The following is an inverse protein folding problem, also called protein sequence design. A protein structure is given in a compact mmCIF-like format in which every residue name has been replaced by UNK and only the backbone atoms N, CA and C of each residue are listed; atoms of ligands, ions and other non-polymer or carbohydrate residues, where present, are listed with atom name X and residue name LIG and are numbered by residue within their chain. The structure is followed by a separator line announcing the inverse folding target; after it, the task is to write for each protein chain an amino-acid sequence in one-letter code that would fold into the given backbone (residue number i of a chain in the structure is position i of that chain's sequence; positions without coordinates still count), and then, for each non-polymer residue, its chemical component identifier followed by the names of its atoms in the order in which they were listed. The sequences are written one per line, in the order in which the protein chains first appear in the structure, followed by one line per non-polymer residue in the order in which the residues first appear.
data_IF_415750455302
#
_entry.id   IF_415750455302
#
_cell.length_a   1.000
_cell.length_b   1.000
_cell.length_c   1.000
_cell.angle_alpha   90.00
_cell.angle_beta   90.00
_cell.angle_gamma   90.00
#
_symmetry.space_group_name_H-M   'P 1'
#
loop_
_entity.id
_entity.type
_entity.pdbx_description
1 polymer ?
#
# COMPACT_ATOMS: atom_id res chain seq x y z
N UNK A 1 -28.51 92.00 -18.61
CA UNK A 1 -27.27 91.62 -18.90
C UNK A 1 -26.51 91.21 -17.73
N UNK A 2 -27.18 89.63 -17.16
CA UNK A 2 -26.04 89.12 -16.22
C UNK A 2 -25.95 87.89 -16.52
N UNK A 3 -25.51 86.70 -16.88
CA UNK A 3 -25.84 85.55 -17.25
C UNK A 3 -25.14 84.87 -15.90
N UNK A 4 -26.13 84.03 -15.51
CA UNK A 4 -25.66 82.49 -14.32
C UNK A 4 -25.31 81.54 -14.93
N UNK A 5 -23.79 80.86 -15.41
CA UNK A 5 -23.51 79.91 -15.67
C UNK A 5 -23.63 79.05 -14.27
N UNK A 6 -24.38 77.61 -14.71
CA UNK A 6 -24.51 76.37 -13.81
C UNK A 6 -23.24 75.90 -13.82
N UNK A 7 -22.56 75.72 -13.29
CA UNK A 7 -21.72 74.93 -12.96
C UNK A 7 -21.79 73.06 -12.88
N UNK A 8 -21.61 72.05 -13.91
CA UNK A 8 -22.10 70.78 -13.79
C UNK A 8 -20.80 70.00 -13.80
N UNK A 9 -20.50 69.84 -12.34
CA UNK A 9 -18.94 68.79 -12.17
C UNK A 9 -19.78 67.33 -12.99
N UNK A 10 -18.73 67.13 -13.57
CA UNK A 10 -18.67 65.06 -14.37
C UNK A 10 -17.47 64.64 -13.46
N UNK A 11 -18.05 63.41 -12.33
CA UNK A 11 -17.28 63.02 -11.62
C UNK A 11 -16.99 61.47 -13.25
N UNK A 12 -15.73 61.49 -13.09
CA UNK A 12 -15.78 60.12 -13.81
C UNK A 12 -15.22 59.27 -12.89
N UNK A 13 -15.76 57.99 -12.54
CA UNK A 13 -15.37 56.91 -12.12
C UNK A 13 -14.76 56.11 -12.54
N UNK A 14 -13.38 55.97 -12.22
CA UNK A 14 -12.58 54.95 -13.18
C UNK A 14 -12.24 53.77 -12.00
N UNK A 15 -13.15 52.67 -13.05
CA UNK A 15 -13.05 51.44 -12.53
C UNK A 15 -12.09 50.77 -12.74
N UNK A 16 -11.05 50.65 -11.55
CA UNK A 16 -10.21 49.26 -11.56
C UNK A 16 -10.64 48.54 -11.57
N UNK A 17 -10.44 47.49 -12.86
CA UNK A 17 -10.80 46.21 -12.57
C UNK A 17 -10.12 45.35 -12.04
N UNK A 18 -9.15 44.75 -10.50
CA UNK A 18 -8.10 44.22 -10.66
C UNK A 18 -8.63 42.73 -11.36
N UNK A 19 -8.14 42.62 -12.22
CA UNK A 19 -8.43 41.15 -12.80
C UNK A 19 -7.44 39.92 -11.59
N UNK A 20 -8.20 39.22 -10.72
CA UNK A 20 -7.54 38.19 -10.12
C UNK A 20 -6.85 36.78 -11.26
N UNK A 21 -5.44 37.64 -11.46
CA UNK A 21 -4.97 36.40 -12.19
C UNK A 21 -5.11 35.00 -11.68
N UNK A 22 -6.01 34.01 -11.44
CA UNK A 22 -5.81 32.46 -11.48
C UNK A 22 -4.57 32.60 -11.43
N UNK A 23 -3.75 32.09 -10.95
CA UNK A 23 -2.40 31.66 -10.63
C UNK A 23 -2.64 29.46 -10.85
N UNK A 24 -2.72 29.49 -12.12
CA UNK A 24 -3.52 27.87 -12.48
C UNK A 24 -2.70 26.83 -11.21
N UNK A 25 -3.38 26.58 -10.55
CA UNK A 25 -2.79 25.36 -9.41
C UNK A 25 -2.21 24.66 -9.80
N UNK A 26 -0.68 24.46 -9.19
CA UNK A 26 -0.18 22.99 -9.72
C UNK A 26 -0.89 21.94 -10.05
N UNK A 27 -1.00 21.60 -10.95
CA UNK A 27 -1.36 19.99 -11.43
C UNK A 27 -0.17 18.61 -10.57
N UNK A 28 -0.77 18.66 -9.76
CA UNK A 28 0.10 17.92 -8.49
C UNK A 28 0.14 16.38 -9.54
N UNK A 29 1.50 16.02 -9.68
CA UNK A 29 1.77 14.57 -10.21
C UNK A 29 1.16 13.42 -9.83
N UNK A 30 0.93 12.72 -10.66
CA UNK A 30 -0.16 11.49 -9.80
C UNK A 30 1.25 10.90 -9.09
N UNK A 31 0.73 10.27 -7.98
CA UNK A 31 1.57 9.30 -7.26
C UNK A 31 2.30 8.36 -8.24
N UNK A 32 3.27 7.60 -7.84
CA UNK A 32 4.23 6.59 -8.05
C UNK A 32 3.99 5.61 -7.65
N UNK A 33 4.58 4.01 -8.64
CA UNK A 33 3.95 3.26 -7.54
C UNK A 33 4.70 2.68 -6.25
N UNK A 34 5.73 3.61 -5.76
CA UNK A 34 6.05 3.40 -4.74
C UNK A 34 5.79 4.22 -3.37
N UNK A 35 4.96 5.49 -4.23
CA UNK A 35 4.08 6.67 -3.12
C UNK A 35 2.97 5.74 -2.99
N UNK A 36 2.20 4.71 -4.17
CA UNK A 36 1.14 4.16 -3.47
C UNK A 36 1.60 3.15 -2.64
N UNK A 37 3.10 2.16 -3.06
CA UNK A 37 3.03 0.90 -1.77
C UNK A 37 3.36 1.64 -0.78
N UNK A 38 4.22 2.31 -0.39
CA UNK A 38 4.16 3.34 0.85
C UNK A 38 3.15 3.73 1.47
N UNK A 39 1.72 4.30 0.70
CA UNK A 39 0.89 4.59 0.86
C UNK A 39 0.28 3.79 2.07
N UNK A 40 0.01 2.34 1.32
CA UNK A 40 -1.18 1.54 1.41
C UNK A 40 -0.12 0.08 2.19
N UNK A 41 0.54 0.25 2.48
CA UNK A 41 1.92 -0.54 3.02
C UNK A 41 1.11 -1.53 4.23
N UNK A 42 0.71 -2.39 4.35
CA UNK A 42 -0.51 -3.31 5.49
C UNK A 42 0.46 -3.43 6.45
N UNK A 43 -0.15 -3.21 7.76
CA UNK A 43 0.87 -3.48 9.25
C UNK A 43 0.86 -4.88 9.23
N UNK A 44 2.06 -5.57 8.85
CA UNK A 44 1.90 -7.27 9.43
C UNK A 44 2.65 -7.48 10.99
N UNK A 45 1.23 -7.37 11.42
CA UNK A 45 1.38 -8.56 12.92
C UNK A 45 2.11 -10.27 12.57
N UNK A 46 2.72 -10.93 13.54
CA UNK A 46 3.63 -11.74 13.31
C UNK A 46 3.66 -12.41 14.33
N UNK A 47 2.83 -13.59 14.93
CA UNK A 47 3.35 -14.15 15.47
C UNK A 47 4.44 -15.45 15.16
N UNK A 48 5.23 -15.37 16.05
CA UNK A 48 6.46 -16.60 15.76
C UNK A 48 6.76 -17.60 17.13
N UNK A 49 7.02 -19.13 16.44
CA UNK A 49 7.78 -19.61 17.15
C UNK A 49 8.37 -19.71 18.02
N UNK A 50 8.27 -19.68 19.87
CA UNK A 50 9.05 -19.79 20.55
C UNK A 50 10.32 -20.70 20.60
N UNK A 51 10.15 -22.15 19.79
CA UNK A 51 11.33 -22.57 19.69
C UNK A 51 11.74 -22.45 18.57
N UNK A 52 11.76 -21.61 18.11
CA UNK A 52 12.77 -21.07 16.72
C UNK A 52 12.26 -20.25 15.80
N UNK A 53 12.36 -18.81 16.45
CA UNK A 53 11.56 -17.88 16.03
C UNK A 53 12.17 -17.36 14.62
N UNK A 54 13.72 -17.18 14.54
CA UNK A 54 14.25 -16.97 13.46
C UNK A 54 13.97 -17.13 11.99
N UNK A 55 13.09 -19.22 12.49
CA UNK A 55 12.68 -19.27 11.01
C UNK A 55 11.50 -19.28 10.76
N UNK A 56 10.95 -17.94 11.37
CA UNK A 56 9.56 -17.56 10.94
C UNK A 56 10.03 -15.84 10.42
N UNK A 57 10.98 -15.96 10.66
CA UNK A 57 11.21 -14.30 9.93
C UNK A 57 11.18 -13.91 8.63
N UNK A 58 10.14 -12.75 8.72
CA UNK A 58 10.59 -11.98 7.03
C UNK A 58 11.65 -11.65 6.64
N UNK A 59 11.86 -12.36 5.66
CA UNK A 59 13.37 -11.58 4.71
C UNK A 59 13.82 -11.72 3.44
N UNK A 60 14.69 -10.82 3.15
CA UNK A 60 15.43 -11.13 1.71
C UNK A 60 15.47 -12.36 1.31
N UNK A 61 14.63 -12.89 -0.26
CA UNK A 61 14.46 -14.31 -0.31
C UNK A 61 16.62 -14.47 -0.57
N UNK A 62 17.58 -13.76 -1.02
CA UNK A 62 18.76 -13.49 -1.12
C UNK A 62 19.41 -13.00 0.23
N UNK A 63 18.50 -13.43 1.33
CA UNK A 63 19.41 -12.95 2.82
C UNK A 63 21.04 -14.05 2.91
N UNK A 64 20.88 -14.74 2.37
CA UNK A 64 22.56 -15.11 2.18
C UNK A 64 23.28 -14.94 1.56
N UNK A 65 23.07 -14.44 0.52
CA UNK A 65 24.13 -14.16 -0.58
C UNK A 65 23.64 -14.35 -1.65
N UNK A 66 22.91 -15.23 -2.22
CA UNK A 66 22.82 -16.23 -3.27
C UNK A 66 20.89 -16.29 -3.81
N UNK A 67 20.69 -16.97 -4.86
CA UNK A 67 19.33 -16.84 -4.69
C UNK A 67 19.01 -18.44 -4.95
N UNK A 68 19.71 -19.17 -4.40
CA UNK A 68 19.18 -20.49 -4.09
C UNK A 68 18.22 -20.90 -3.13
N UNK A 69 17.21 -20.86 -3.43
CA UNK A 69 16.56 -21.18 -2.52
C UNK A 69 16.33 -22.29 -1.87
N UNK A 70 17.07 -23.51 -2.37
CA UNK A 70 17.39 -24.79 -1.85
C UNK A 70 18.02 -25.10 -0.89
N UNK A 71 18.96 -24.07 -0.40
CA UNK A 71 20.13 -24.21 0.63
C UNK A 71 19.29 -23.05 1.60
N UNK A 72 18.58 -22.08 1.84
CA UNK A 72 18.07 -21.25 2.78
C UNK A 72 17.45 -21.89 4.14
N UNK A 73 17.03 -23.37 4.00
CA UNK A 73 17.07 -24.04 5.43
C UNK A 73 18.47 -24.01 6.08
N UNK A 74 19.72 -24.31 5.29
CA UNK A 74 20.90 -25.02 5.92
C UNK A 74 21.70 -23.12 6.29
N UNK A 75 21.22 -22.36 5.33
CA UNK A 75 22.12 -21.26 5.73
C UNK A 75 21.34 -20.04 6.68
N UNK A 76 20.08 -20.55 6.94
CA UNK A 76 19.26 -19.41 7.97
C UNK A 76 20.01 -19.24 9.12
N UNK A 77 20.77 -20.34 9.78
CA UNK A 77 21.57 -19.74 11.32
C UNK A 77 23.02 -19.07 11.38
N UNK A 78 23.43 -19.19 9.42
CA UNK A 78 25.01 -18.98 9.52
C UNK A 78 25.22 -17.70 10.29
N UNK A 79 24.36 -16.44 10.30
CA UNK A 79 24.11 -14.97 10.30
C UNK A 79 22.93 -14.80 10.08
N UNK A 80 22.18 -14.55 10.97
CA UNK A 80 20.60 -14.00 11.72
C UNK A 80 20.76 -12.30 11.38
N UNK A 81 21.96 -11.85 11.62
CA UNK A 81 21.79 -10.11 11.08
C UNK A 81 21.65 -10.11 9.76
N UNK A 82 21.45 -11.26 8.94
CA UNK A 82 21.12 -10.91 7.72
C UNK A 82 19.64 -10.93 7.98
N UNK A 83 18.86 -11.27 8.29
CA UNK A 83 17.53 -11.83 8.52
C UNK A 83 16.64 -10.28 8.61
N UNK A 84 16.90 -9.74 7.71
CA UNK A 84 15.88 -8.42 7.62
C UNK A 84 14.67 -8.12 7.37
N UNK A 85 13.56 -7.78 8.09
CA UNK A 85 12.14 -7.44 7.58
C UNK A 85 12.18 -6.64 6.15
N UNK A 86 11.73 -7.72 4.88
CA UNK A 86 11.65 -6.97 4.08
C UNK A 86 10.28 -7.41 3.18
N UNK A 87 9.61 -6.63 2.49
CA UNK A 87 8.59 -6.70 1.75
C UNK A 87 8.64 -6.37 0.69
N UNK A 88 8.38 -6.96 -0.38
CA UNK A 88 8.04 -6.84 -1.69
C UNK A 88 6.85 -6.68 -2.23
N UNK A 89 6.89 -5.67 -3.18
CA UNK A 89 5.17 -5.16 -3.98
C UNK A 89 5.56 -5.02 -5.51
N UNK A 90 4.52 -4.75 -5.90
CA UNK A 90 3.79 -4.55 -7.32
C UNK A 90 2.70 -4.18 -7.43
N UNK A 91 2.95 -3.05 -8.46
CA UNK A 91 1.64 -1.96 -8.63
C UNK A 91 1.09 -2.29 -10.32
N UNK A 92 -0.33 -2.49 -9.81
CA UNK A 92 -0.49 -2.87 -11.58
C UNK A 92 -2.08 -2.06 -11.60
N UNK A 93 -2.56 -1.48 -13.25
CA UNK A 93 -3.27 -0.54 -12.88
C UNK A 93 -4.60 -0.83 -13.64
N UNK A 94 -5.52 -0.45 -14.00
CA UNK A 94 -6.19 0.04 -14.85
C UNK A 94 -6.89 1.65 -15.26
N UNK A 95 -7.39 1.48 -15.85
CA UNK A 95 -8.45 2.82 -15.76
C UNK A 95 -9.30 3.43 -14.39
N UNK A 96 -9.43 2.75 -13.61
CA UNK A 96 -10.50 2.76 -12.55
C UNK A 96 -9.51 2.44 -11.02
N UNK A 97 -8.67 1.47 -11.26
CA UNK A 97 -7.93 1.17 -10.14
C UNK A 97 -6.63 0.67 -10.01
N UNK A 98 -5.72 0.77 -8.76
CA UNK A 98 -5.02 -0.10 -8.25
C UNK A 98 -4.83 -1.07 -7.66
N UNK A 99 -4.12 -2.38 -8.01
CA UNK A 99 -3.64 -3.60 -7.71
C UNK A 99 -2.47 -3.36 -7.15
N UNK A 100 -2.29 -3.43 -5.65
CA UNK A 100 -1.05 -3.26 -4.67
C UNK A 100 -0.93 -4.97 -4.47
N UNK A 101 0.38 -5.35 -4.64
CA UNK A 101 0.26 -6.73 -4.32
C UNK A 101 1.41 -6.52 -3.38
N UNK A 102 1.83 -7.00 -1.93
CA UNK A 102 2.81 -7.18 -1.03
C UNK A 102 3.22 -8.56 -1.05
N UNK A 103 4.11 -9.40 -0.98
CA UNK A 103 4.41 -10.69 -0.72
C UNK A 103 5.69 -10.68 0.16
N UNK A 104 5.57 -11.42 1.14
CA UNK A 104 6.58 -11.48 2.54
C UNK A 104 7.35 -13.27 2.04
N UNK A 105 8.34 -12.72 2.37
CA UNK A 105 9.40 -14.07 2.07
C UNK A 105 9.70 -14.62 3.66
N UNK A 106 9.85 -15.58 4.09
CA UNK A 106 10.24 -16.54 5.06
C UNK A 106 10.95 -17.60 4.61
N UNK A 107 12.37 -17.79 5.53
CA UNK A 107 13.12 -18.34 4.92
C UNK A 107 12.65 -20.50 5.57
N UNK A 108 11.42 -20.33 6.42
CA UNK A 108 10.81 -21.30 6.50
C UNK A 108 9.61 -20.84 6.90
N UNK A 109 8.96 -22.43 6.82
CA UNK A 109 7.61 -22.50 7.19
C UNK A 109 7.96 -23.41 8.45
N UNK A 110 8.20 -22.94 9.68
CA UNK A 110 8.33 -23.76 10.98
C UNK A 110 7.06 -23.79 11.71
N UNK A 111 7.05 -25.27 11.94
CA UNK A 111 5.45 -25.50 12.82
C UNK A 111 6.31 -26.40 13.98
N UNK A 112 5.59 -26.02 14.91
CA UNK A 112 5.96 -26.83 16.93
C UNK A 112 5.43 -28.04 16.74
N UNK A 113 5.93 -29.18 15.38
CA UNK A 113 5.65 -30.38 15.56
C UNK A 113 6.43 -31.34 15.94
N UNK A 114 6.53 -32.46 16.48
CA UNK A 114 7.46 -32.99 16.48
C UNK A 114 7.78 -33.82 15.12
N UNK A 115 9.25 -33.89 15.33
CA UNK A 115 9.92 -34.18 13.73
C UNK A 115 9.69 -33.11 12.56
N UNK A 116 9.34 -31.80 12.77
CA UNK A 116 9.11 -31.13 11.49
C UNK A 116 8.27 -31.39 10.44
N UNK A 117 7.96 -32.69 10.44
CA UNK A 117 6.32 -33.35 9.40
C UNK A 117 5.80 -32.15 8.52
N UNK A 118 5.21 -31.48 9.26
CA UNK A 118 4.87 -30.25 8.40
C UNK A 118 5.45 -29.08 8.01
N UNK A 119 7.07 -28.79 8.37
CA UNK A 119 7.72 -27.70 8.18
C UNK A 119 8.64 -27.74 6.48
N UNK A 120 8.59 -26.84 6.29
CA UNK A 120 9.39 -26.45 4.92
C UNK A 120 10.15 -25.59 4.54
N UNK A 121 11.22 -25.77 3.84
CA UNK A 121 12.26 -24.97 3.25
C UNK A 121 11.05 -23.43 2.03
N UNK A 122 11.55 -22.18 2.33
CA UNK A 122 10.89 -20.92 2.32
C UNK A 122 9.31 -21.38 2.24
N UNK A 123 8.94 -20.09 2.35
CA UNK A 123 7.44 -19.64 2.56
C UNK A 123 7.25 -18.49 1.90
N UNK A 124 6.07 -18.00 0.74
CA UNK A 124 6.12 -16.43 0.27
C UNK A 124 4.11 -16.47 0.36
N UNK A 125 4.36 -15.21 1.53
CA UNK A 125 2.48 -15.52 2.15
C UNK A 125 2.84 -14.09 1.20
N UNK A 126 1.00 -12.91 1.62
CA UNK A 126 0.62 -11.95 0.95
C UNK A 126 -0.05 -11.61 0.76
N UNK A 127 -0.44 -10.10 0.74
CA UNK A 127 -1.96 -9.63 0.35
C UNK A 127 -2.03 -8.99 -0.84
N UNK A 128 -3.21 -8.53 -1.78
CA UNK A 128 -3.48 -7.79 -2.65
C UNK A 128 -4.20 -6.79 -2.58
N UNK A 129 -4.12 -5.78 -2.51
CA UNK A 129 -5.07 -4.71 -1.96
C UNK A 129 -5.71 -4.40 -3.60
N UNK A 130 -6.58 -3.72 -3.33
CA UNK A 130 -7.73 -3.12 -4.73
C UNK A 130 -8.22 -1.93 -4.28
N UNK A 131 -7.55 -0.68 -5.11
CA UNK A 131 -7.49 0.36 -4.68
C UNK A 131 -8.29 0.92 -5.56
N UNK A 132 -9.54 2.21 -5.21
CA UNK A 132 -10.37 2.78 -6.42
C UNK A 132 -9.75 4.04 -6.54
N UNK A 133 -9.83 4.11 -7.84
CA UNK A 133 -9.25 5.92 -8.29
C UNK A 133 -10.24 6.94 -8.23
N UNK A 134 -10.81 7.55 -7.15
CA UNK A 134 -11.59 7.85 -6.75
C UNK A 134 -11.77 9.68 -6.43
N UNK A 135 -10.51 10.16 -7.27
CA UNK A 135 -10.31 11.28 -7.84
C UNK A 135 -9.22 12.07 -6.98
N UNK A 136 -9.02 11.64 -5.47
CA UNK A 136 -7.95 11.52 -4.85
C UNK A 136 -6.85 11.32 -4.82
N UNK A 137 -5.24 11.84 -4.33
CA UNK A 137 -4.09 11.47 -4.35
C UNK A 137 -4.37 10.00 -4.48
N UNK A 138 -4.52 8.92 -3.57
CA UNK A 138 -4.34 8.03 -3.21
C UNK A 138 -5.51 6.63 -3.53
N UNK A 139 -6.59 7.44 -3.88
CA UNK A 139 -7.72 6.68 -3.81
C UNK A 139 -8.60 6.06 -2.71
N UNK A 140 -9.55 4.95 -2.46
CA UNK A 140 -9.95 4.37 -1.79
C UNK A 140 -9.80 2.62 -1.76
N UNK A 141 -9.50 2.00 -0.62
CA UNK A 141 -9.12 0.69 -0.51
C UNK A 141 -10.49 0.41 -0.33
N UNK A 142 -10.80 -0.75 -1.72
CA UNK A 142 -11.88 -1.25 -1.73
C UNK A 142 -12.23 -2.92 -1.46
N UNK A 143 -10.97 -3.67 -1.25
CA UNK A 143 -10.70 -4.86 -1.10
C UNK A 143 -9.19 -5.11 -0.56
N UNK A 144 -9.23 -6.36 0.04
CA UNK A 144 -7.93 -7.35 0.23
C UNK A 144 -8.07 -8.06 0.09
N UNK A 145 -7.26 -8.97 -0.28
CA UNK A 145 -6.87 -10.40 -0.37
C UNK A 145 -5.68 -11.21 -0.20
N UNK A 146 -5.61 -11.73 1.28
CA UNK A 146 -4.82 -12.32 2.05
C UNK A 146 -4.37 -13.70 1.14
N UNK A 147 -2.97 -13.96 1.15
CA UNK A 147 -3.15 -16.13 0.94
C UNK A 147 -2.44 -16.17 2.16
N UNK A 148 -2.51 -18.07 2.92
CA UNK A 148 -2.26 -18.69 3.43
C UNK A 148 -1.75 -19.96 3.15
N UNK A 149 -1.01 -20.41 2.97
CA UNK A 149 -0.51 -21.62 1.94
C UNK A 149 -1.51 -21.64 0.66
N UNK A 150 -2.48 -22.13 0.47
CA UNK A 150 -2.99 -22.60 -1.12
C UNK A 150 -4.86 -21.88 -0.99
N UNK A 151 -4.64 -20.87 -0.06
CA UNK A 151 -6.12 -20.68 0.28
C UNK A 151 -5.75 -18.59 0.23
N UNK A 152 -7.31 -18.08 0.03
CA UNK A 152 -6.98 -17.14 -0.46
C UNK A 152 -8.42 -16.62 0.73
N UNK A 153 -8.40 -15.60 1.31
CA UNK A 153 -9.29 -15.08 2.39
C UNK A 153 -9.49 -13.20 1.57
N UNK A 154 -10.91 -12.84 1.15
CA UNK A 154 -10.94 -11.89 0.87
C UNK A 154 -11.93 -11.17 1.73
N UNK A 155 -11.49 -9.35 2.02
CA UNK A 155 -11.97 -8.52 2.64
C UNK A 155 -12.29 -7.41 2.73
N UNK A 156 -13.30 -6.54 3.20
CA UNK A 156 -14.00 -5.80 2.09
C UNK A 156 -14.35 -4.75 3.28
N UNK A 157 -13.59 -2.98 3.31
CA UNK A 157 -13.22 -2.57 4.09
C UNK A 157 -15.37 -2.19 4.00
N UNK A 158 -15.69 -1.42 5.24
CA UNK A 158 -17.21 -1.00 5.73
C UNK A 158 -17.73 -0.08 4.43
N UNK A 159 -18.59 -0.28 3.47
CA UNK A 159 -19.07 0.52 2.57
C UNK A 159 -18.45 0.39 1.07
N UNK A 160 -17.49 -0.30 1.02
CA UNK A 160 -17.21 -1.18 -0.47
C UNK A 160 -18.27 -1.32 -1.54
N UNK A 161 -18.25 -1.04 -2.60
CA UNK A 161 -19.42 -1.44 -3.50
C UNK A 161 -18.80 -3.40 -3.79
N UNK A 162 -17.84 -4.04 -3.54
CA UNK A 162 -17.18 -4.78 -3.86
C UNK A 162 -17.88 -6.23 -2.91
N UNK A 163 -17.85 -6.61 -4.11
CA UNK A 163 -18.82 -8.26 -3.08
C UNK A 163 -17.09 -9.65 -2.87
N UNK A 164 -17.37 -9.72 -1.22
CA UNK A 164 -16.45 -10.86 -0.76
C UNK A 164 -17.01 -12.20 -1.17
N UNK A 165 -16.64 -13.36 -2.12
CA UNK A 165 -17.60 -14.50 -2.07
C UNK A 165 -16.60 -14.84 -0.84
N UNK A 166 -17.40 -15.35 0.14
CA UNK A 166 -17.30 -16.17 1.49
C UNK A 166 -15.81 -16.01 2.00
N UNK A 167 -15.99 -15.60 3.41
CA UNK A 167 -15.78 -15.45 4.61
C UNK A 167 -15.53 -14.42 5.27
N UNK A 168 -17.02 -13.75 5.51
CA UNK A 168 -16.85 -12.70 6.40
C UNK A 168 -15.93 -13.14 7.85
N UNK A 169 -14.88 -12.58 7.93
CA UNK A 169 -14.06 -12.35 8.71
C UNK A 169 -14.37 -11.24 9.62
N UNK A 170 -15.16 -11.26 10.44
CA UNK A 170 -15.73 -10.51 11.69
C UNK A 170 -14.47 -10.67 12.72
N UNK A 171 -13.08 -10.79 12.24
CA UNK A 171 -12.16 -10.54 13.32
C UNK A 171 -12.21 -9.33 14.71
N UNK A 172 -12.27 -9.67 15.78
CA UNK A 172 -12.19 -7.83 15.87
C UNK A 172 -10.54 -8.23 16.50
N UNK A 173 -9.97 -7.32 16.24
CA UNK A 173 -8.79 -7.14 16.63
C UNK A 173 -8.08 -7.67 18.21
#
# INVERSE_FOLDING_TARGET
MKLRRSARAVFVSVLLSAGLLAVPGQAQAAPSDADLAYRWAPVHYQDTSSAYYTAEYTSPVDYDGDWNTLNNWENLDANTARLTGTAYYSVVETSTHWYITYAFYHPRDWKDYPLNWTSHENDMEGVLEVVLKDGSTYGTLQAAVTQAHDNYYSYIPAGSPSRATARTSTAPC
#
